data_IF_058481489527
#
_entry.id   IF_058481489527
#
_cell.length_a   1.000
_cell.length_b   1.000
_cell.length_c   1.000
_cell.angle_alpha   90.00
_cell.angle_beta   90.00
_cell.angle_gamma   90.00
#
_symmetry.space_group_name_H-M   'P 1'
#
loop_
_entity.id
_entity.type
_entity.pdbx_description
1 polymer ?
#
# COMPACT_ATOMS: atom_id res chain seq x y z
N UNK A 1 29.84 -0.52 -43.32
CA UNK A 1 28.50 -0.01 -42.42
C UNK A 1 29.18 -0.90 -41.29
N UNK A 2 28.77 -2.47 -41.34
CA UNK A 2 28.67 -3.38 -39.91
C UNK A 2 30.50 -3.40 -39.43
N UNK A 3 31.33 -2.92 -40.18
CA UNK A 3 32.30 -2.73 -39.29
C UNK A 3 32.69 -1.76 -38.13
N UNK A 4 31.80 -0.51 -38.51
CA UNK A 4 31.69 0.67 -37.18
C UNK A 4 30.97 0.49 -36.28
N UNK A 5 29.83 -0.05 -36.43
CA UNK A 5 28.62 -0.66 -35.61
C UNK A 5 29.26 -1.48 -34.53
N UNK A 6 30.34 -2.16 -35.10
CA UNK A 6 31.02 -3.59 -34.14
C UNK A 6 32.12 -2.96 -33.10
N UNK A 7 32.45 -1.84 -33.56
CA UNK A 7 33.98 -1.31 -33.02
C UNK A 7 32.95 -0.04 -31.89
N UNK A 8 31.79 0.23 -32.12
CA UNK A 8 30.92 1.37 -31.23
C UNK A 8 30.31 -0.07 -30.25
N UNK A 9 30.41 -0.91 -30.64
CA UNK A 9 29.37 -2.27 -29.33
C UNK A 9 30.65 -2.43 -28.58
N UNK A 10 31.62 -2.80 -29.25
CA UNK A 10 32.75 -3.36 -28.02
C UNK A 10 33.68 -1.97 -27.40
N UNK A 11 33.39 -0.55 -27.79
CA UNK A 11 33.91 0.15 -26.97
C UNK A 11 32.66 0.81 -26.01
N UNK A 12 31.55 0.65 -25.85
CA UNK A 12 30.21 0.51 -25.29
C UNK A 12 30.74 -0.50 -24.23
N UNK A 13 30.81 -1.68 -24.83
CA UNK A 13 31.02 -3.07 -23.72
C UNK A 13 32.34 -3.13 -22.66
N UNK A 14 33.27 -2.28 -23.30
CA UNK A 14 34.81 -1.65 -22.64
C UNK A 14 34.10 -0.70 -21.70
N UNK A 15 33.10 0.51 -21.83
CA UNK A 15 33.05 1.59 -21.08
C UNK A 15 32.13 1.01 -19.84
N UNK A 16 31.26 0.42 -20.08
CA UNK A 16 30.73 -0.53 -19.32
C UNK A 16 31.15 -1.55 -18.68
N UNK A 17 31.89 -2.56 -18.55
CA UNK A 17 32.60 -2.95 -17.84
C UNK A 17 33.96 -2.12 -17.09
N UNK A 18 33.78 -0.70 -17.55
CA UNK A 18 34.99 -0.07 -16.79
C UNK A 18 33.85 0.92 -15.87
N UNK A 19 32.82 0.83 -16.07
CA UNK A 19 31.70 1.92 -14.87
C UNK A 19 31.65 0.32 -13.96
N UNK A 20 31.68 -0.58 -14.59
CA UNK A 20 31.18 -1.83 -13.31
C UNK A 20 32.34 -2.22 -12.48
N UNK A 21 33.21 -1.55 -12.76
CA UNK A 21 34.92 -2.10 -12.48
C UNK A 21 35.16 -0.87 -11.71
N UNK A 22 34.46 0.68 -11.95
CA UNK A 22 34.81 1.40 -10.72
C UNK A 22 34.16 1.34 -9.79
N UNK A 23 34.74 1.00 -8.88
CA UNK A 23 33.69 0.96 -7.40
C UNK A 23 33.78 1.82 -6.86
N UNK A 24 32.07 2.18 -7.21
CA UNK A 24 31.80 3.54 -6.32
C UNK A 24 32.32 3.26 -4.62
N UNK A 25 33.32 4.08 -4.22
CA UNK A 25 34.11 4.19 -3.49
C UNK A 25 33.36 4.77 -2.20
N UNK A 26 32.32 4.64 -1.71
CA UNK A 26 31.91 4.33 -0.33
C UNK A 26 30.29 3.70 -0.66
N UNK A 27 30.33 2.31 -0.79
CA UNK A 27 29.31 1.48 -0.91
C UNK A 27 29.34 1.26 1.14
N UNK A 28 28.49 1.75 1.88
CA UNK A 28 28.05 1.39 3.20
C UNK A 28 27.71 0.25 2.80
N UNK A 29 28.26 -0.76 3.47
CA UNK A 29 28.49 -1.94 4.33
C UNK A 29 26.98 -2.23 4.47
N UNK A 30 26.42 -3.24 4.83
CA UNK A 30 24.60 -3.49 5.27
C UNK A 30 25.10 -3.36 6.78
N UNK A 31 26.04 -3.39 7.69
CA UNK A 31 26.67 -3.41 8.89
C UNK A 31 26.74 -2.31 8.79
N UNK A 32 27.12 -0.90 8.78
CA UNK A 32 27.54 0.43 8.67
C UNK A 32 26.02 0.88 8.37
N UNK A 33 25.02 0.78 7.41
CA UNK A 33 24.04 0.97 7.70
C UNK A 33 23.24 0.57 8.81
N UNK A 34 23.41 -0.45 9.40
CA UNK A 34 22.35 -0.82 10.25
C UNK A 34 22.95 -0.23 11.29
N UNK A 35 24.30 -0.23 11.92
CA UNK A 35 24.89 0.78 12.66
C UNK A 35 24.42 2.50 12.55
N UNK A 36 24.28 3.10 11.92
CA UNK A 36 24.17 4.19 11.51
C UNK A 36 22.22 4.79 11.98
N UNK A 37 21.31 3.61 11.34
CA UNK A 37 19.94 3.63 11.83
C UNK A 37 19.86 3.40 13.13
N UNK A 38 20.57 2.71 13.76
CA UNK A 38 20.71 2.25 15.33
C UNK A 38 20.76 3.47 16.17
N UNK A 39 22.13 4.31 15.43
CA UNK A 39 22.34 5.27 15.86
C UNK A 39 21.25 6.81 15.91
N UNK A 40 20.55 6.49 14.84
CA UNK A 40 19.79 7.42 14.87
C UNK A 40 18.36 7.54 15.50
N UNK A 41 18.13 5.76 15.53
CA UNK A 41 17.09 6.03 16.17
C UNK A 41 17.36 5.92 18.00
N UNK A 42 18.45 5.51 18.35
CA UNK A 42 18.72 6.37 20.06
C UNK A 42 18.82 7.80 20.02
N UNK A 43 19.48 8.05 19.44
CA UNK A 43 19.23 10.11 19.20
C UNK A 43 17.82 10.46 18.51
N UNK A 44 16.66 9.41 18.52
CA UNK A 44 15.10 10.27 18.23
C UNK A 44 14.64 10.48 17.10
N UNK A 45 16.19 10.75 16.08
CA UNK A 45 15.79 11.20 14.73
C UNK A 45 14.70 10.60 13.88
N UNK A 46 14.75 9.35 14.18
CA UNK A 46 13.86 9.03 12.59
C UNK A 46 13.03 7.93 14.46
N UNK A 47 11.72 7.94 13.75
CA UNK A 47 10.82 6.71 14.18
C UNK A 47 10.86 5.74 13.19
N UNK A 48 10.38 4.56 13.39
CA UNK A 48 10.90 3.28 12.65
C UNK A 48 10.10 2.05 13.33
N UNK A 49 9.38 1.58 12.29
CA UNK A 49 8.71 0.10 13.27
C UNK A 49 9.04 -1.14 12.54
N UNK A 50 9.15 -2.30 13.30
CA UNK A 50 9.85 -3.21 12.70
C UNK A 50 9.38 -4.58 12.05
N UNK A 51 9.18 -4.85 10.86
CA UNK A 51 9.18 -6.17 10.38
C UNK A 51 8.26 -7.47 11.66
N UNK A 52 7.55 -7.93 10.91
CA UNK A 52 7.17 -9.29 11.97
C UNK A 52 8.51 -9.97 12.57
N UNK A 53 9.09 -9.75 11.48
CA UNK A 53 10.56 -10.89 11.43
C UNK A 53 11.52 -9.97 12.49
N UNK A 54 11.27 -9.07 12.36
CA UNK A 54 12.46 -7.72 12.84
C UNK A 54 13.79 -7.42 11.90
N UNK A 55 13.68 -7.87 10.80
CA UNK A 55 14.91 -7.77 9.79
C UNK A 55 14.73 -6.59 9.23
N UNK A 56 13.34 -5.99 8.78
CA UNK A 56 13.02 -5.07 8.32
C UNK A 56 13.05 -3.57 9.37
N UNK A 57 13.07 -2.36 8.44
CA UNK A 57 12.30 -1.35 9.42
C UNK A 57 11.19 -0.49 8.32
N UNK A 58 10.48 -0.37 8.83
CA UNK A 58 9.42 0.73 8.53
C UNK A 58 9.50 1.85 8.80
N UNK A 59 9.20 2.93 7.88
CA UNK A 59 8.37 4.29 8.43
C UNK A 59 6.65 4.28 9.20
N UNK A 60 6.64 4.88 10.10
CA UNK A 60 4.90 5.55 10.06
C UNK A 60 4.36 5.79 8.86
N UNK A 61 4.77 6.72 8.18
CA UNK A 61 4.36 7.47 7.22
C UNK A 61 4.20 6.79 6.15
N UNK A 62 5.35 5.25 6.05
CA UNK A 62 5.28 4.67 4.77
C UNK A 62 4.21 3.70 4.93
N UNK A 63 4.00 2.96 6.20
CA UNK A 63 3.29 2.31 6.37
C UNK A 63 1.57 2.51 6.13
N UNK A 64 1.20 4.20 6.64
CA UNK A 64 0.04 4.81 6.26
C UNK A 64 -0.04 4.26 4.77
N UNK A 65 0.60 4.57 3.81
CA UNK A 65 0.89 4.93 2.33
C UNK A 65 0.33 3.31 1.85
N UNK A 66 0.92 2.28 2.28
CA UNK A 66 1.12 0.75 2.20
C UNK A 66 -0.66 0.28 2.58
N UNK A 67 -0.88 0.55 4.04
CA UNK A 67 -2.00 0.41 4.08
C UNK A 67 -3.44 1.39 3.29
N UNK A 68 -3.72 2.24 2.55
CA UNK A 68 -4.02 2.84 1.74
C UNK A 68 -3.97 2.13 0.35
N UNK A 69 -2.91 2.01 0.13
CA UNK A 69 -3.14 1.26 -1.32
C UNK A 69 -3.29 0.09 -1.15
N UNK A 70 -3.29 -0.88 -0.38
CA UNK A 70 -3.93 -2.04 -0.05
C UNK A 70 -5.32 -1.96 -0.12
N UNK A 71 -6.35 -1.08 0.69
CA UNK A 71 -7.61 -0.46 0.09
C UNK A 71 -8.06 -0.32 -0.91
N UNK A 72 -7.18 0.26 -1.70
CA UNK A 72 -7.79 0.20 -3.01
C UNK A 72 -7.59 -0.58 -3.85
N UNK A 73 -6.46 -1.60 -3.73
CA UNK A 73 -6.30 -2.61 -4.61
C UNK A 73 -7.14 -3.65 -4.73
N UNK A 74 -7.57 -3.72 -2.76
CA UNK A 74 -8.77 -4.41 -2.42
C UNK A 74 -10.17 -4.09 -2.67
N UNK A 75 -10.30 -3.16 -3.73
CA UNK A 75 -11.39 -2.36 -4.06
C UNK A 75 -12.63 -1.95 -2.55
N UNK A 76 -12.20 -1.19 -1.89
CA UNK A 76 -11.90 -0.58 -0.58
C UNK A 76 -12.74 -1.16 0.22
N UNK A 77 -12.74 -2.45 0.39
CA UNK A 77 -12.55 -3.30 1.68
C UNK A 77 -11.50 -4.39 1.73
N UNK A 78 -11.14 -4.25 3.14
CA UNK A 78 -9.53 -5.05 3.53
C UNK A 78 -9.73 -5.43 4.75
N UNK A 79 -9.42 -6.74 5.40
CA UNK A 79 -8.99 -7.25 6.58
C UNK A 79 -8.10 -6.74 7.47
N UNK A 80 -7.94 -6.20 8.47
CA UNK A 80 -6.55 -5.89 9.13
C UNK A 80 -5.48 -7.45 9.57
N UNK A 81 -6.02 -8.19 9.31
CA UNK A 81 -5.15 -9.68 9.36
C UNK A 81 -4.69 -9.73 8.10
N UNK A 82 -5.80 -9.50 6.61
CA UNK A 82 -4.94 -9.92 5.47
C UNK A 82 -3.51 -8.66 5.00
N UNK A 83 -4.26 -7.64 6.03
CA UNK A 83 -3.33 -6.14 5.56
C UNK A 83 -1.82 -6.74 6.58
N UNK A 84 -2.16 -7.45 7.84
CA UNK A 84 -0.92 -7.68 8.75
C UNK A 84 0.14 -9.10 7.67
N UNK A 85 -0.55 -9.98 6.84
CA UNK A 85 0.10 -10.80 5.94
C UNK A 85 1.03 -10.30 4.62
N UNK A 86 0.14 -9.20 4.03
CA UNK A 86 0.48 -8.51 3.46
C UNK A 86 1.53 -7.54 3.46
N UNK A 87 1.63 -6.55 4.50
CA UNK A 87 2.50 -5.74 4.56
C UNK A 87 3.72 -6.33 5.15
N UNK A 88 3.62 -7.73 6.04
CA UNK A 88 4.29 -8.06 7.33
C UNK A 88 4.91 -7.77 8.92
N UNK A 89 3.96 -6.19 8.86
CA UNK A 89 4.12 -5.97 10.18
C UNK A 89 3.24 -6.83 11.45
N UNK A 90 3.19 -5.87 12.47
CA UNK A 90 2.46 -6.62 13.70
C UNK A 90 1.04 -6.29 13.72
N UNK A 91 0.14 -6.92 13.96
CA UNK A 91 -1.22 -6.29 13.78
C UNK A 91 -0.92 -5.26 14.73
N UNK A 92 -0.84 -5.26 15.99
CA UNK A 92 -1.08 -4.19 17.01
C UNK A 92 -0.40 -2.59 16.57
N UNK A 93 0.17 -2.61 15.76
CA UNK A 93 0.59 -1.36 14.87
C UNK A 93 -0.15 -1.08 13.93
N UNK A 94 -0.88 -2.06 12.99
CA UNK A 94 -1.78 -1.81 12.04
C UNK A 94 -2.63 -1.46 12.38
N UNK A 95 -3.95 -1.85 13.11
CA UNK A 95 -4.72 -1.49 14.12
C UNK A 95 -4.57 0.01 14.77
N UNK A 96 -3.41 0.42 15.56
CA UNK A 96 -3.32 1.86 15.83
C UNK A 96 -2.98 2.94 14.52
N UNK A 97 -2.40 2.47 13.32
CA UNK A 97 -2.16 3.42 12.11
C UNK A 97 -3.48 2.80 11.60
N UNK A 98 -4.63 2.07 11.35
CA UNK A 98 -5.44 2.13 11.08
C UNK A 98 -6.68 3.20 11.65
N UNK A 99 -6.50 3.01 13.01
CA UNK A 99 -7.51 4.19 13.82
C UNK A 99 -7.31 5.37 13.26
N UNK A 100 -5.48 5.64 13.06
CA UNK A 100 -5.33 7.17 12.78
C UNK A 100 -5.59 7.10 11.28
N UNK A 101 -6.10 6.52 9.97
CA UNK A 101 -6.36 6.75 8.73
C UNK A 101 -7.66 7.21 9.24
N UNK A 102 -8.53 6.51 10.07
CA UNK A 102 -9.86 7.11 10.06
C UNK A 102 -9.93 8.00 10.98
N UNK A 103 -9.22 8.62 11.68
CA UNK A 103 -9.65 9.73 12.19
C UNK A 103 -9.18 11.03 11.20
N UNK A 104 -8.01 10.58 10.40
CA UNK A 104 -7.74 11.90 9.44
C UNK A 104 -8.71 11.76 7.98
N UNK A 105 -9.14 10.71 7.84
CA UNK A 105 -9.73 10.84 6.31
C UNK A 105 -11.35 9.86 7.43
N UNK A 106 -12.25 10.82 6.91
CA UNK A 106 -13.60 10.21 7.09
C UNK A 106 -14.53 9.33 6.57
N UNK A 107 -13.83 9.50 4.96
CA UNK A 107 -14.30 7.85 3.90
C UNK A 107 -13.76 7.01 4.04
N UNK A 108 -13.15 6.43 5.31
CA UNK A 108 -12.39 5.52 6.09
C UNK A 108 -13.49 5.11 6.86
N UNK A 109 -13.98 3.56 6.91
CA UNK A 109 -14.58 3.17 8.39
C UNK A 109 -13.54 2.55 8.94
N UNK A 110 -13.97 1.68 10.07
CA UNK A 110 -13.53 0.33 10.44
C UNK A 110 -13.93 0.03 11.55
N UNK A 111 -14.36 -1.28 10.70
CA UNK A 111 -15.62 -1.85 11.66
C UNK A 111 -15.21 -3.58 11.48
N UNK A 112 -15.65 -3.66 12.85
CA UNK A 112 -14.75 -5.39 13.24
C UNK A 112 -13.71 -5.81 12.65
N UNK A 113 -12.53 -4.62 12.83
CA UNK A 113 -11.03 -5.19 12.35
C UNK A 113 -11.10 -5.80 10.75
N UNK A 114 -12.35 -4.69 10.00
CA UNK A 114 -12.12 -4.54 8.78
C UNK A 114 -12.17 -2.80 8.50
N UNK A 115 -11.22 -2.31 7.32
CA UNK A 115 -11.15 -1.28 6.50
C UNK A 115 -12.13 -1.07 5.80
N UNK A 116 -13.01 -0.56 5.10
CA UNK A 116 -13.94 -0.09 4.35
C UNK A 116 -14.04 1.53 4.13
N UNK A 117 -13.51 1.25 2.76
CA UNK A 117 -13.94 3.02 1.89
C UNK A 117 -15.21 2.83 1.74
N UNK A 118 -15.95 4.35 2.01
CA UNK A 118 -17.43 5.13 1.65
C UNK A 118 -17.68 4.82 0.27
N UNK A 119 -16.45 4.78 -0.89
CA UNK A 119 -16.65 4.63 -2.35
C UNK A 119 -17.65 3.15 -2.81
N UNK A 120 -16.61 1.84 -1.32
CA UNK A 120 -17.23 0.78 -1.45
C UNK A 120 -18.94 0.41 -1.32
N UNK A 121 -18.96 1.04 -0.24
CA UNK A 121 -20.79 1.13 0.26
C UNK A 121 -21.59 2.05 -0.46
N UNK A 122 -20.77 2.80 -1.47
CA UNK A 122 -22.03 3.56 -2.39
C UNK A 122 -22.17 2.57 -3.51
N UNK A 123 -21.25 1.97 -4.07
CA UNK A 123 -21.44 0.68 -4.96
C UNK A 123 -22.20 -0.17 -4.34
N UNK A 124 -22.34 -0.67 -3.43
CA UNK A 124 -22.64 -2.03 -2.98
C UNK A 124 -24.45 -1.73 -2.74
N UNK A 125 -24.43 -0.28 -2.13
CA UNK A 125 -25.81 0.75 -2.34
C UNK A 125 -26.62 0.71 -3.25
N UNK A 126 -25.78 1.01 -4.19
CA UNK A 126 -27.02 0.96 -6.10
C UNK A 126 -26.78 -0.36 -6.17
N UNK A 127 -25.49 -0.93 -6.30
CA UNK A 127 -26.50 -2.80 -6.77
C UNK A 127 -27.08 -2.97 -6.08
N UNK A 128 -27.71 -3.15 -5.25
CA UNK A 128 -28.09 -3.64 -4.22
C UNK A 128 -29.91 -2.73 -4.34
N UNK A 129 -30.05 -1.22 -5.00
CA UNK A 129 -30.81 -0.36 -5.38
C UNK A 129 -31.03 -1.20 -6.84
N UNK A 130 -30.45 -1.36 -7.56
CA UNK A 130 -30.60 -1.78 -8.82
C UNK A 130 -31.57 -3.23 -8.79
N UNK A 131 -31.08 -4.39 -8.00
CA UNK A 131 -31.78 -5.35 -8.00
C UNK A 131 -32.74 -5.35 -7.15
N UNK A 132 -33.07 -4.33 -6.12
CA UNK A 132 -34.45 -4.20 -5.56
C UNK A 132 -35.29 -3.47 -6.64
N UNK A 133 -34.86 -2.86 -7.75
CA UNK A 133 -35.77 -1.97 -8.82
C UNK A 133 -35.83 -3.11 -10.04
N UNK A 134 -34.86 -4.22 -9.82
CA UNK A 134 -35.25 -5.28 -10.95
C UNK A 134 -36.19 -5.99 -10.52
N UNK A 135 -36.34 -6.55 -9.20
CA UNK A 135 -37.07 -7.33 -8.28
C UNK A 135 -38.65 -6.86 -8.16
N UNK A 136 -38.96 -5.39 -8.24
CA UNK A 136 -40.29 -4.84 -8.03
C UNK A 136 -41.22 -5.50 -8.89
N UNK A 137 -42.09 -6.15 -8.28
CA UNK A 137 -43.17 -7.21 -8.69
C UNK A 137 -44.08 -5.85 -9.36
N UNK A 138 -44.55 -6.40 -10.34
CA UNK A 138 -45.89 -5.56 -11.76
C UNK A 138 -46.88 -5.30 -10.73
N UNK A 139 -47.37 -5.62 -9.95
CA UNK A 139 -48.65 -5.63 -9.07
C UNK A 139 -48.92 -4.07 -8.43
N UNK A 140 -47.80 -3.23 -8.68
CA UNK A 140 -47.68 -1.76 -8.11
C UNK A 140 -48.75 -0.63 -9.43
N UNK A 141 -49.19 -0.96 -10.39
CA UNK A 141 -48.78 0.13 -11.00
C UNK A 141 -50.57 0.13 -11.19
N UNK A 142 -51.56 -0.52 -11.00
CA UNK A 142 -53.11 -0.11 -10.82
C UNK A 142 -53.57 -0.51 -9.24
N UNK A 143 -53.66 0.10 -8.49
CA UNK A 143 -54.85 0.39 -7.35
C UNK A 143 -54.78 1.54 -6.38
N UNK A 144 -54.27 3.10 -6.76
CA UNK A 144 -55.10 3.85 -6.00
C UNK A 144 -55.03 5.09 -6.44
N UNK A 145 -56.70 5.76 -6.80
CA UNK A 145 -56.90 7.13 -7.47
C UNK A 145 -56.67 8.39 -6.36
N UNK A 146 -55.78 8.73 -6.17
CA UNK A 146 -55.68 10.08 -6.06
C UNK A 146 -57.28 10.60 -5.63
N UNK A 147 -57.87 11.41 -4.31
CA UNK A 147 -58.80 11.62 -4.80
C UNK A 147 -58.77 13.80 -5.10
#
# INVERSE_FOLDING_TARGET
MASSDWEEVKRLAADFKRAQLSSSSQRLSERNCVEILSKLIEEKQIEVIYSLDGKEYVTPSQLFKEIRDELIVHGGRVNLVDLQQTIGIELSQIETKAAEIVRSDQSVSLVLGQLIDDSYLDHVAQEINEQLQKKRPSYYSSTYPVA
#
